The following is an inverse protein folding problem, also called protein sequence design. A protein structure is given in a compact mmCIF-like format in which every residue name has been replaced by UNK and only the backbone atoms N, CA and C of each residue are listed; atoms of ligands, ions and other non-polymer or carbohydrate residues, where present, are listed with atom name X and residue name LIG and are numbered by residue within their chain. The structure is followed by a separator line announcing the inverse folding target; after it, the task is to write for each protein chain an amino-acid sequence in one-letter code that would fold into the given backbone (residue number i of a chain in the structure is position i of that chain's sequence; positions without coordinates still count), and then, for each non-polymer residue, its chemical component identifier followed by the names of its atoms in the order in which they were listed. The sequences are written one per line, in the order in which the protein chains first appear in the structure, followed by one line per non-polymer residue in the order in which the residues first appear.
data_IF_292205598225
#
_entry.id   IF_292205598225
#
_cell.length_a   1.000
_cell.length_b   1.000
_cell.length_c   1.000
_cell.angle_alpha   90.00
_cell.angle_beta   90.00
_cell.angle_gamma   90.00
#
_symmetry.space_group_name_H-M   'P 1'
#
loop_
_entity.id
_entity.type
_entity.pdbx_description
1 polymer ?
#
# COMPACT_ATOMS: atom_id res chain seq x y z
N UNK A 1 -7.70 -14.01 1.75
CA UNK A 1 -8.27 -12.79 2.84
C UNK A 1 -7.36 -13.30 4.02
N UNK A 2 -7.58 -14.09 4.31
CA UNK A 2 -7.28 -14.75 5.62
C UNK A 2 -5.56 -14.94 5.58
N UNK A 3 -4.70 -15.15 4.79
CA UNK A 3 -3.24 -15.59 4.53
C UNK A 3 -2.78 -14.20 4.67
N UNK A 4 -3.58 -13.15 3.83
CA UNK A 4 -3.01 -11.47 4.17
C UNK A 4 -2.95 -10.94 5.63
N UNK A 5 -3.91 -11.08 6.26
CA UNK A 5 -4.40 -11.16 7.71
C UNK A 5 -2.95 -11.56 8.72
N UNK A 6 -3.22 -12.85 8.00
CA UNK A 6 -2.12 -13.65 8.97
C UNK A 6 -0.51 -12.89 8.56
N UNK A 7 -0.36 -12.37 7.17
CA UNK A 7 1.12 -12.37 7.08
C UNK A 7 1.32 -11.05 7.41
N UNK A 8 -0.21 -9.92 7.89
CA UNK A 8 0.17 -8.91 8.22
C UNK A 8 0.02 -8.41 9.76
N UNK A 9 -0.28 -9.80 10.26
CA UNK A 9 -0.07 -9.71 11.95
C UNK A 9 1.40 -10.40 12.37
N UNK A 10 1.59 -11.67 11.55
CA UNK A 10 3.41 -11.37 12.00
C UNK A 10 4.18 -10.66 11.75
N UNK A 11 4.04 -9.97 10.91
CA UNK A 11 4.95 -8.75 10.16
C UNK A 11 5.00 -7.66 11.14
N UNK A 12 3.65 -7.58 11.94
CA UNK A 12 3.59 -6.49 13.37
C UNK A 12 4.10 -7.07 14.23
N UNK A 13 3.87 -8.30 14.86
CA UNK A 13 4.58 -9.17 15.68
C UNK A 13 6.14 -8.93 15.74
N UNK A 14 6.87 -9.45 15.03
CA UNK A 14 8.34 -8.80 14.06
C UNK A 14 8.42 -7.91 14.62
N UNK A 15 8.00 -6.74 13.57
CA UNK A 15 8.45 -5.50 13.89
C UNK A 15 8.22 -5.08 15.72
N UNK A 16 7.07 -5.39 16.75
CA UNK A 16 7.18 -5.28 18.05
C UNK A 16 8.19 -6.13 19.12
N UNK A 17 8.44 -7.22 18.63
CA UNK A 17 9.25 -7.78 18.73
C UNK A 17 11.00 -7.72 18.81
N UNK A 18 11.30 -7.03 17.48
CA UNK A 18 12.58 -6.30 17.43
C UNK A 18 12.44 -4.41 17.70
N UNK A 19 11.64 -4.10 18.15
CA UNK A 19 11.91 -2.78 18.71
C UNK A 19 12.80 -2.07 19.80
N UNK A 20 13.10 -2.94 20.87
CA UNK A 20 14.25 -2.71 21.58
C UNK A 20 15.48 -2.75 21.01
N UNK A 21 15.97 -3.69 20.08
CA UNK A 21 17.02 -3.95 19.53
C UNK A 21 17.12 -2.57 18.53
N UNK A 22 16.00 -2.20 17.40
CA UNK A 22 16.24 -1.35 16.56
C UNK A 22 16.51 0.22 17.52
N UNK A 23 16.19 0.40 18.81
CA UNK A 23 16.35 1.77 19.63
C UNK A 23 17.76 1.67 19.93
N UNK A 24 18.23 0.79 20.51
CA UNK A 24 19.43 -0.06 20.74
C UNK A 24 20.60 0.51 19.37
N UNK A 25 20.01 0.18 18.67
CA UNK A 25 20.87 0.41 17.24
C UNK A 25 21.34 1.87 16.92
N UNK A 26 19.77 2.59 17.22
CA UNK A 26 19.39 3.85 16.85
C UNK A 26 20.48 4.79 17.52
N UNK A 27 20.06 4.18 19.24
CA UNK A 27 21.25 5.22 20.16
C UNK A 27 22.56 4.28 20.03
N UNK A 28 23.02 4.06 19.49
CA UNK A 28 24.87 3.58 19.47
C UNK A 28 24.88 4.58 18.19
N UNK A 29 24.30 4.45 17.03
CA UNK A 29 24.75 5.55 16.10
C UNK A 29 24.88 6.76 16.62
N UNK A 30 23.85 7.14 17.73
CA UNK A 30 23.61 8.49 17.54
C UNK A 30 25.11 9.02 18.64
N UNK A 31 25.18 8.08 19.33
CA UNK A 31 26.11 8.35 20.49
C UNK A 31 28.13 7.98 19.87
N UNK A 32 27.53 7.10 18.93
CA UNK A 32 28.96 7.27 17.92
C UNK A 32 29.56 8.28 17.41
N UNK A 33 28.74 9.25 16.86
CA UNK A 33 28.98 10.71 16.21
C UNK A 33 27.61 11.39 17.12
N UNK A 34 28.33 12.59 17.62
CA UNK A 34 27.16 13.63 18.19
C UNK A 34 26.16 14.60 16.84
N UNK A 35 27.41 14.01 15.67
CA UNK A 35 26.64 15.52 15.27
C UNK A 35 25.95 14.91 14.01
N UNK A 36 25.95 13.23 14.09
CA UNK A 36 25.27 12.62 13.47
C UNK A 36 23.44 12.93 13.70
N UNK A 37 22.99 12.84 12.61
CA UNK A 37 21.38 12.64 12.22
C UNK A 37 21.00 11.70 11.15
N UNK A 38 19.82 10.82 11.80
CA UNK A 38 19.22 9.70 11.38
C UNK A 38 17.85 10.38 11.04
N UNK A 39 17.50 9.59 9.92
CA UNK A 39 16.42 9.20 9.58
C UNK A 39 15.96 7.74 10.05
N UNK A 40 15.04 7.77 10.32
CA UNK A 40 14.45 6.46 10.63
C UNK A 40 12.55 5.87 9.83
N UNK A 41 12.74 5.13 9.00
CA UNK A 41 11.36 4.73 8.49
C UNK A 41 10.74 2.85 9.29
N UNK A 42 9.54 3.59 9.72
CA UNK A 42 8.69 2.13 9.84
C UNK A 42 7.08 2.03 9.38
N UNK A 43 6.73 1.04 9.47
CA UNK A 43 5.32 0.87 8.83
C UNK A 43 4.21 0.95 9.71
N UNK A 44 4.20 0.27 11.24
CA UNK A 44 2.95 -0.27 12.10
C UNK A 44 3.03 1.41 13.00
N UNK A 45 1.86 2.33 13.51
CA UNK A 45 2.36 3.41 14.07
C UNK A 45 2.77 3.08 15.73
N UNK A 46 2.45 1.79 16.36
CA UNK A 46 2.92 1.71 17.51
C UNK A 46 4.56 1.55 17.55
N UNK A 47 5.32 1.03 16.46
CA UNK A 47 6.42 1.06 16.49
C UNK A 47 7.25 2.65 16.04
N UNK A 48 6.54 3.07 15.23
CA UNK A 48 7.21 4.72 15.09
C UNK A 48 6.85 5.14 16.65
N UNK A 49 5.68 5.27 17.39
CA UNK A 49 5.99 5.87 18.68
C UNK A 49 6.83 5.25 19.68
N UNK A 50 6.80 3.88 19.79
CA UNK A 50 7.81 3.41 20.42
C UNK A 50 9.21 4.15 20.21
N UNK A 51 9.70 4.13 18.84
CA UNK A 51 11.01 4.92 18.64
C UNK A 51 10.78 5.96 18.81
N UNK A 52 9.97 7.33 18.65
CA UNK A 52 10.10 8.12 19.11
C UNK A 52 9.78 8.58 20.57
N UNK A 53 9.01 8.15 21.28
CA UNK A 53 9.21 8.14 22.69
C UNK A 53 10.51 7.27 23.45
N UNK A 54 11.36 6.41 22.90
CA UNK A 54 12.40 6.47 23.80
C UNK A 54 13.36 7.43 23.03
N UNK A 55 13.70 8.62 22.56
CA UNK A 55 14.70 9.50 21.76
C UNK A 55 13.50 10.88 22.55
N UNK A 56 12.59 10.82 22.94
CA UNK A 56 11.60 12.24 23.39
C UNK A 56 12.45 13.35 22.19
N UNK A 57 12.60 14.29 23.36
CA UNK A 57 12.97 15.84 22.57
C UNK A 57 13.88 15.59 21.45
N UNK A 58 14.39 14.71 21.25
CA UNK A 58 15.76 14.53 20.24
C UNK A 58 15.16 13.95 19.38
N UNK A 59 13.70 13.37 18.98
CA UNK A 59 13.09 12.60 17.83
C UNK A 59 12.25 13.91 17.31
N UNK A 60 12.15 13.89 15.97
CA UNK A 60 10.15 14.20 15.64
C UNK A 60 9.58 13.20 14.97
N UNK A 61 8.44 12.97 14.86
CA UNK A 61 7.52 12.27 13.84
C UNK A 61 6.45 12.82 12.82
N UNK A 62 6.65 11.74 12.17
CA UNK A 62 5.45 12.33 11.06
C UNK A 62 5.01 10.87 10.62
N UNK A 63 3.56 10.38 11.15
CA UNK A 63 2.61 9.32 10.43
C UNK A 63 1.64 10.43 9.67
N UNK A 64 0.75 9.23 9.28
CA UNK A 64 -0.67 8.90 8.45
C UNK A 64 -1.37 10.33 8.58
N UNK A 65 -1.56 10.60 10.01
CA UNK A 65 -2.58 11.55 10.30
C UNK A 65 -1.82 12.85 10.91
N UNK A 66 -0.51 13.29 10.76
CA UNK A 66 -0.11 14.55 10.99
C UNK A 66 -0.30 15.08 10.37
N UNK A 67 -0.82 16.43 10.65
CA UNK A 67 -1.10 18.13 10.02
C UNK A 67 -0.56 18.51 8.67
N UNK A 68 -0.38 18.84 8.01
CA UNK A 68 0.51 19.44 6.98
C UNK A 68 1.48 20.36 7.56
N UNK A 69 0.60 21.28 8.74
CA UNK A 69 1.88 22.11 9.26
C UNK A 69 2.65 21.64 10.27
N UNK A 70 2.24 20.63 10.77
CA UNK A 70 2.83 19.95 11.84
C UNK A 70 4.01 19.41 11.17
N UNK A 71 3.74 18.82 9.13
CA UNK A 71 5.01 17.97 8.83
C UNK A 71 6.13 18.80 9.03
N UNK A 72 5.63 20.05 8.08
CA UNK A 72 6.39 21.25 7.88
C UNK A 72 7.31 21.43 9.24
N UNK A 73 7.27 21.94 10.27
CA UNK A 73 7.50 22.25 11.76
C UNK A 73 8.40 21.26 11.96
N UNK A 74 7.91 19.63 11.79
CA UNK A 74 8.82 18.63 11.72
C UNK A 74 10.11 18.50 11.02
N UNK A 75 9.97 18.62 10.05
CA UNK A 75 10.53 18.91 8.68
C UNK A 75 11.85 19.90 9.10
N UNK A 76 11.34 20.65 9.42
CA UNK A 76 12.17 22.21 9.32
C UNK A 76 13.06 22.28 11.01
N UNK A 77 12.12 21.66 11.89
CA UNK A 77 13.20 20.76 13.26
C UNK A 77 13.99 20.27 13.05
N UNK A 78 14.08 19.45 12.56
CA UNK A 78 15.40 18.33 11.75
C UNK A 78 16.41 18.89 11.04
N UNK A 79 15.66 19.33 10.21
CA UNK A 79 16.58 20.42 9.66
C UNK A 79 17.91 21.34 9.68
N UNK A 80 16.97 21.85 11.08
CA UNK A 80 18.06 23.37 11.40
C UNK A 80 17.89 23.14 13.07
N UNK A 81 17.38 22.24 13.73
CA UNK A 81 17.75 22.23 15.41
C UNK A 81 18.86 20.70 15.20
N UNK A 82 19.75 21.03 15.70
CA UNK A 82 21.23 20.64 15.96
C UNK A 82 20.79 19.24 17.07
N UNK A 83 19.69 19.84 18.06
CA UNK A 83 19.42 18.94 19.20
C UNK A 83 18.57 17.42 19.01
N UNK A 84 17.28 17.79 17.46
CA UNK A 84 17.10 17.79 16.94
C UNK A 84 17.41 16.41 15.81
N UNK A 85 17.73 15.22 16.28
CA UNK A 85 18.87 14.43 15.53
C UNK A 85 18.39 13.04 15.19
N UNK A 86 16.97 13.23 15.31
CA UNK A 86 16.15 11.62 15.35
C UNK A 86 15.13 12.23 14.41
N UNK A 87 14.92 11.83 13.18
CA UNK A 87 13.66 11.80 12.58
C UNK A 87 13.07 10.76 12.46
N UNK A 88 11.76 10.20 12.83
CA UNK A 88 10.86 9.19 12.60
C UNK A 88 9.36 9.37 11.75
N UNK A 89 9.89 8.46 10.81
CA UNK A 89 8.78 7.97 9.53
C UNK A 89 8.10 7.54 8.93
N UNK A 90 6.67 7.60 8.92
CA UNK A 90 6.03 6.55 8.29
C UNK A 90 6.15 6.37 6.63
N UNK A 91 6.97 5.34 6.02
CA UNK A 91 7.23 4.72 4.66
C UNK A 91 6.32 5.27 3.97
N UNK A 92 5.10 5.44 4.20
CA UNK A 92 4.10 5.91 3.28
C UNK A 92 3.97 7.91 3.32
N UNK A 93 3.37 7.82 4.61
CA UNK A 93 3.49 9.24 4.71
C UNK A 93 4.76 10.54 4.93
N UNK A 94 6.04 9.77 4.85
CA UNK A 94 6.86 10.76 4.74
C UNK A 94 7.58 11.03 3.30
N UNK A 95 7.03 9.63 2.73
CA UNK A 95 7.50 9.44 1.21
C UNK A 95 7.13 10.62 0.64
N UNK A 96 6.38 11.69 0.79
CA UNK A 96 5.37 12.36 -0.17
C UNK A 96 6.33 13.93 0.59
N UNK A 97 6.62 14.37 -0.18
CA UNK A 97 7.01 15.74 -0.78
C UNK A 97 7.99 16.76 0.17
N UNK A 98 8.71 15.65 0.95
CA UNK A 98 9.45 16.42 2.54
C UNK A 98 11.16 15.87 1.74
N UNK A 99 11.92 16.79 2.64
CA UNK A 99 12.94 16.87 2.01
C UNK A 99 13.93 17.19 3.61
N UNK A 100 15.12 15.45 3.67
CA UNK A 100 15.66 14.93 5.08
C UNK A 100 17.19 15.10 4.37
N UNK A 101 18.00 16.42 3.79
CA UNK A 101 19.23 16.34 3.97
C UNK A 101 20.38 17.03 4.56
N UNK A 102 19.50 16.93 5.72
CA UNK A 102 20.33 17.05 6.90
C UNK A 102 21.16 15.71 7.70
N UNK A 103 20.53 14.71 7.05
CA UNK A 103 20.84 13.01 7.38
C UNK A 103 21.67 12.78 6.24
N UNK A 104 22.70 11.95 6.42
CA UNK A 104 23.06 10.75 5.43
C UNK A 104 22.70 9.64 5.52
N UNK A 105 22.08 9.26 6.97
CA UNK A 105 22.00 7.87 7.21
C UNK A 105 20.31 7.54 7.13
N UNK A 106 20.13 6.52 6.54
CA UNK A 106 18.85 6.20 6.59
C UNK A 106 18.07 4.39 7.20
N UNK A 107 17.77 4.58 8.19
CA UNK A 107 17.15 3.26 8.71
C UNK A 107 15.88 3.32 8.70
N UNK A 108 15.50 1.67 8.05
CA UNK A 108 14.25 0.77 7.52
C UNK A 108 14.00 0.23 9.22
N UNK A 109 13.58 0.45 9.88
CA UNK A 109 13.07 -0.34 11.04
C UNK A 109 11.73 -1.18 10.82
N UNK A 110 11.38 -1.19 9.37
CA UNK A 110 10.34 -1.79 8.71
C UNK A 110 10.39 -1.89 7.46
N UNK A 111 10.27 -2.72 6.38
CA UNK A 111 10.04 -2.48 5.13
C UNK A 111 8.77 -2.88 4.45
N UNK A 112 8.83 -1.79 3.10
CA UNK A 112 7.55 -1.97 2.90
C UNK A 112 7.75 -3.24 1.54
N UNK A 113 6.98 -3.45 1.30
CA UNK A 113 6.12 -4.71 0.09
C UNK A 113 6.83 -4.35 -1.44
N UNK A 114 6.48 -3.05 -1.27
CA UNK A 114 6.45 -2.13 -2.68
C UNK A 114 8.05 -1.41 -2.80
N UNK A 115 8.99 -2.09 -3.61
CA UNK A 115 10.17 -1.54 -3.64
C UNK A 115 10.26 0.16 -3.96
N UNK A 116 9.47 0.40 -4.77
CA UNK A 116 9.06 1.98 -4.98
C UNK A 116 9.08 2.74 -4.28
N UNK A 117 7.91 2.48 -2.91
CA UNK A 117 8.09 2.99 -1.57
C UNK A 117 9.33 3.42 -1.12
N UNK A 118 10.05 2.34 -1.22
CA UNK A 118 10.95 2.49 -0.09
C UNK A 118 12.38 3.11 -1.04
N UNK A 119 12.49 3.37 -2.23
CA UNK A 119 13.18 4.19 -2.93
C UNK A 119 12.51 5.44 -3.17
N UNK A 120 11.21 5.43 -2.56
CA UNK A 120 10.96 6.74 -2.82
C UNK A 120 11.15 7.51 -1.34
N UNK A 121 11.51 6.60 -0.15
CA UNK A 121 11.62 6.70 0.97
C UNK A 121 13.25 6.99 1.14
N UNK A 122 13.92 6.65 0.43
CA UNK A 122 15.14 7.01 0.18
C UNK A 122 15.97 8.28 -0.12
N UNK A 123 15.06 8.58 -1.33
CA UNK A 123 15.06 9.91 -2.44
C UNK A 123 14.96 11.36 -0.99
N UNK A 124 14.25 11.12 0.27
CA UNK A 124 14.09 12.06 0.92
C UNK A 124 15.39 12.89 1.81
N UNK A 125 16.18 11.92 1.65
CA UNK A 125 17.76 12.04 2.13
C UNK A 125 18.48 12.57 0.76
N UNK A 126 18.70 11.95 -0.19
CA UNK A 126 18.91 11.55 -1.14
C UNK A 126 19.08 12.71 -2.17
N UNK A 127 18.93 14.05 -1.94
CA UNK A 127 18.20 15.15 -2.75
C UNK A 127 19.38 16.52 -3.08
N UNK A 128 18.97 17.09 -4.11
CA UNK A 128 19.66 18.51 -4.61
C UNK A 128 20.11 18.80 -3.20
N UNK A 129 21.22 19.11 -2.63
CA UNK A 129 21.67 19.82 -1.82
C UNK A 129 22.37 18.63 -0.39
N UNK A 130 22.34 17.87 -0.60
CA UNK A 130 23.16 16.27 -0.39
C UNK A 130 24.40 16.41 -0.52
N UNK A 131 25.60 16.81 0.23
CA UNK A 131 27.15 16.82 -0.15
C UNK A 131 27.36 15.22 0.75
N UNK A 132 27.00 14.74 1.23
CA UNK A 132 27.39 13.34 1.64
C UNK A 132 26.74 12.13 0.84
N UNK A 133 27.02 11.19 0.99
CA UNK A 133 27.27 9.32 0.98
C UNK A 133 26.06 9.33 1.96
N UNK A 134 25.15 8.73 0.79
CA UNK A 134 23.66 8.08 2.04
C UNK A 134 23.84 6.87 2.06
N UNK A 135 24.34 6.37 3.07
CA UNK A 135 23.56 5.15 3.90
C UNK A 135 22.47 5.11 4.31
N UNK A 136 22.20 3.50 3.62
CA UNK A 136 20.82 3.23 3.53
C UNK A 136 21.04 1.60 4.23
N UNK A 137 20.27 1.57 5.56
CA UNK A 137 20.23 -0.06 6.42
C UNK A 137 19.25 -0.61 6.44
N UNK A 138 18.94 -1.43 6.55
CA UNK A 138 17.82 -2.54 6.53
C UNK A 138 17.70 -2.95 8.02
N UNK A 139 16.82 -2.71 9.04
CA UNK A 139 17.25 -3.69 10.06
C UNK A 139 15.87 -4.93 9.86
N UNK A 140 16.75 -6.03 9.82
CA UNK A 140 15.92 -7.20 9.71
C UNK A 140 16.25 -8.40 10.95
N UNK A 141 15.39 -9.32 11.18
CA UNK A 141 15.74 -10.35 11.99
C UNK A 141 16.04 -11.19 10.88
N UNK A 142 17.05 -12.33 11.03
CA UNK A 142 16.93 -13.46 10.58
C UNK A 142 16.85 -14.73 10.44
N UNK A 143 15.86 -15.20 9.35
CA UNK A 143 15.05 -16.19 9.60
C UNK A 143 13.26 -16.18 9.31
N UNK A 144 13.37 -14.35 9.61
CA UNK A 144 12.33 -14.24 9.48
C UNK A 144 11.29 -13.60 8.57
N UNK A 145 10.24 -13.46 8.45
CA UNK A 145 9.60 -12.86 7.18
C UNK A 145 10.31 -11.55 6.69
N UNK A 146 10.68 -10.36 7.42
CA UNK A 146 11.87 -9.60 7.16
C UNK A 146 12.89 -9.65 6.28
N UNK A 147 13.68 -10.28 6.79
CA UNK A 147 14.70 -11.54 5.71
C UNK A 147 13.98 -11.46 4.15
N UNK A 148 13.31 -12.46 4.97
CA UNK A 148 12.83 -12.69 2.96
C UNK A 148 12.24 -11.78 2.50
N UNK A 149 11.76 -10.78 3.00
CA UNK A 149 11.31 -9.45 2.31
C UNK A 149 12.41 -8.80 1.43
N UNK A 150 13.61 -8.41 2.56
CA UNK A 150 14.16 -7.72 2.14
C UNK A 150 15.00 -8.54 1.13
N UNK A 151 15.29 -10.05 0.89
CA UNK A 151 15.58 -10.39 -0.33
C UNK A 151 15.15 -10.28 -1.37
N UNK A 152 13.67 -10.49 -1.41
CA UNK A 152 12.87 -9.96 -2.42
C UNK A 152 13.05 -8.47 -3.35
N UNK A 153 13.07 -7.83 -2.03
CA UNK A 153 13.26 -6.70 -2.64
C UNK A 153 14.39 -6.29 -3.32
N UNK A 154 15.35 -6.87 -2.74
CA UNK A 154 16.68 -6.18 -3.20
C UNK A 154 16.48 -7.06 -4.98
N UNK A 155 16.12 -8.37 -5.00
CA UNK A 155 16.22 -9.07 -6.28
C UNK A 155 15.10 -8.70 -7.25
N UNK A 156 14.16 -7.99 -6.98
CA UNK A 156 12.80 -6.84 -7.82
C UNK A 156 13.88 -5.50 -8.45
N UNK A 157 14.32 -5.09 -6.63
CA UNK A 157 15.43 -4.08 -7.46
C UNK A 157 16.76 -4.01 -8.75
N UNK A 158 17.07 -5.10 -8.55
CA UNK A 158 17.98 -5.83 -9.42
C UNK A 158 17.38 -5.84 -11.14
N UNK A 159 16.16 -6.27 -11.30
CA UNK A 159 15.60 -6.89 -12.11
C UNK A 159 15.10 -4.99 -13.02
N UNK A 160 14.79 -3.86 -11.95
CA UNK A 160 14.51 -2.68 -12.17
C UNK A 160 15.95 -2.07 -13.37
N UNK A 161 16.63 -1.77 -12.24
CA UNK A 161 17.92 -1.31 -12.65
C UNK A 161 18.73 -1.82 -14.20
N UNK A 162 18.70 -3.65 -14.19
CA UNK A 162 19.15 -4.02 -15.25
C UNK A 162 18.59 -3.67 -16.55
N UNK A 163 17.20 -3.37 -16.25
CA UNK A 163 16.11 -2.53 -17.38
C UNK A 163 16.05 -1.30 -17.95
N UNK A 164 16.69 -0.66 -16.52
CA UNK A 164 16.68 0.49 -16.90
C UNK A 164 18.41 1.24 -17.16
N UNK A 165 19.46 0.10 -17.05
CA UNK A 165 20.58 0.37 -17.46
C UNK A 165 21.13 -0.19 -19.00
N UNK A 166 19.89 -1.27 -19.39
CA UNK A 166 20.45 -1.73 -20.59
C UNK A 166 19.40 -0.56 -21.64
N UNK A 167 20.19 -0.10 -22.46
CA UNK A 167 19.78 0.62 -23.50
C UNK A 167 19.08 -0.24 -24.67
N UNK A 168 19.23 -1.13 -24.75
CA UNK A 168 18.58 -2.36 -25.76
C UNK A 168 16.99 -3.22 -25.19
N UNK A 169 16.64 -2.57 -24.13
CA UNK A 169 15.32 -2.87 -23.09
C UNK A 169 14.50 -2.03 -23.55
N UNK A 170 13.74 -2.09 -24.21
CA UNK A 170 12.52 -1.33 -24.65
C UNK A 170 11.85 -0.67 -23.76
N UNK A 171 12.17 0.73 -22.83
CA UNK A 171 11.45 1.12 -21.87
C UNK A 171 9.63 0.36 -21.53
N UNK A 172 9.75 -0.25 -21.05
CA UNK A 172 8.72 -1.06 -20.45
C UNK A 172 7.63 0.08 -19.89
N UNK A 173 6.23 -0.08 -20.51
CA UNK A 173 5.38 0.78 -20.22
C UNK A 173 5.56 0.74 -18.57
N UNK A 174 5.15 1.93 -17.83
CA UNK A 174 5.29 1.82 -16.24
C UNK A 174 4.16 0.54 -15.90
N UNK A 175 5.13 -0.05 -14.91
CA UNK A 175 3.96 -1.23 -14.35
C UNK A 175 2.83 -0.94 -14.57
N UNK A 176 1.80 0.05 -13.89
CA UNK A 176 0.86 0.52 -14.12
C UNK A 176 0.46 0.18 -15.09
N UNK A 177 0.71 1.05 -16.11
CA UNK A 177 0.13 0.69 -17.82
C UNK A 177 0.47 -1.05 -18.20
N UNK A 178 0.69 -1.88 -17.07
CA UNK A 178 0.84 -3.38 -17.97
C UNK A 178 0.25 -4.14 -16.71
N UNK A 179 -0.36 -3.01 -15.43
CA UNK A 179 -1.55 -3.69 -14.67
C UNK A 179 -3.08 -3.38 -15.11
N UNK A 180 -2.74 -2.11 -16.08
CA UNK A 180 -3.77 -1.31 -16.44
C UNK A 180 -4.24 -1.90 -17.61
N UNK A 181 -3.44 -2.66 -18.42
CA UNK A 181 -3.49 -3.33 -19.91
C UNK A 181 -3.83 -4.66 -19.42
N UNK A 182 -3.41 -5.56 -18.37
CA UNK A 182 -3.57 -7.05 -17.97
C UNK A 182 -5.50 -6.93 -17.44
N UNK A 183 -5.67 -5.86 -16.78
CA UNK A 183 -7.30 -5.73 -16.11
C UNK A 183 -7.90 -5.68 -17.41
N UNK A 184 -7.40 -4.87 -18.22
CA UNK A 184 -8.42 -4.63 -19.42
C UNK A 184 -8.63 -5.08 -20.51
N UNK A 185 -7.80 -6.17 -20.52
CA UNK A 185 -7.85 -7.56 -21.49
C UNK A 185 -8.68 -8.45 -20.86
N UNK A 186 -8.51 -8.67 -19.60
CA UNK A 186 -9.52 -9.64 -18.68
C UNK A 186 -10.82 -9.12 -18.82
N UNK A 187 -11.19 -7.87 -18.27
CA UNK A 187 -12.50 -6.87 -18.82
C UNK A 187 -13.10 -7.12 -19.99
N UNK A 188 -12.54 -7.14 -21.11
CA UNK A 188 -12.47 -7.87 -22.71
C UNK A 188 -12.57 -9.03 -22.97
N UNK A 189 -12.10 -9.95 -22.25
CA UNK A 189 -12.09 -11.36 -22.59
C UNK A 189 -13.92 -11.95 -21.95
N UNK A 190 -14.13 -11.65 -20.75
CA UNK A 190 -14.99 -11.61 -19.84
C UNK A 190 -16.72 -10.80 -20.80
N UNK A 191 -16.20 -9.71 -21.12
CA UNK A 191 -17.23 -9.29 -22.01
C UNK A 191 -17.39 -9.29 -23.34
N UNK A 192 -16.74 -10.36 -23.61
CA UNK A 192 -16.92 -10.99 -25.02
C UNK A 192 -17.77 -12.38 -24.60
N UNK A 193 -18.02 -13.03 -23.94
CA UNK A 193 -18.53 -14.20 -23.26
C UNK A 193 -20.46 -13.65 -22.32
N UNK A 194 -20.64 -12.54 -22.40
CA UNK A 194 -21.49 -11.76 -21.68
C UNK A 194 -22.83 -12.17 -22.79
N UNK A 195 -23.78 -12.81 -22.12
CA UNK A 195 -24.84 -13.10 -22.96
C UNK A 195 -25.80 -11.80 -22.65
N UNK A 196 -26.68 -10.85 -23.76
CA UNK A 196 -27.66 -10.41 -23.51
C UNK A 196 -28.96 -10.00 -22.09
N UNK A 197 -28.97 -11.57 -22.04
CA UNK A 197 -29.69 -11.79 -20.86
C UNK A 197 -29.05 -11.64 -19.16
N UNK A 198 -27.11 -11.85 -19.24
CA UNK A 198 -26.62 -11.62 -18.77
C UNK A 198 -26.58 -10.27 -17.86
N UNK A 199 -26.16 -9.78 -19.83
CA UNK A 199 -26.39 -8.01 -19.33
C UNK A 199 -27.04 -7.37 -18.37
N UNK A 200 -28.37 -7.55 -18.90
CA UNK A 200 -29.88 -7.22 -18.11
C UNK A 200 -30.05 -7.79 -16.93
N UNK A 201 -29.57 -9.15 -16.29
CA UNK A 201 -29.55 -9.16 -15.01
C UNK A 201 -28.33 -8.81 -14.50
N UNK A 202 -27.07 -7.51 -14.74
CA UNK A 202 -26.19 -7.54 -14.28
C UNK A 202 -26.92 -6.03 -13.79
N UNK A 203 -27.50 -5.20 -14.59
CA UNK A 203 -28.21 -4.29 -14.92
C UNK A 203 -29.22 -4.01 -13.60
N UNK A 204 -30.08 -4.96 -13.49
CA UNK A 204 -30.87 -4.97 -12.42
C UNK A 204 -30.53 -4.85 -10.95
N UNK A 205 -29.63 -6.15 -10.96
CA UNK A 205 -28.92 -6.15 -9.54
C UNK A 205 -27.52 -5.07 -9.41
N UNK A 206 -27.50 -4.11 -9.90
CA UNK A 206 -26.85 -3.20 -9.77
C UNK A 206 -28.09 -1.97 -9.49
N UNK A 207 -28.80 -2.16 -9.80
CA UNK A 207 -29.97 -1.34 -9.32
C UNK A 207 -30.68 -1.45 -8.41
N UNK A 208 -31.17 -2.54 -7.94
CA UNK A 208 -30.85 -2.88 -6.44
C UNK A 208 -29.92 -2.60 -5.27
N UNK A 209 -29.04 -3.31 -5.49
CA UNK A 209 -27.41 -2.54 -4.75
C UNK A 209 -27.85 -0.99 -4.56
N UNK A 210 -28.10 -0.24 -5.81
CA UNK A 210 -28.62 1.18 -5.84
C UNK A 210 -29.49 1.68 -5.12
N UNK A 211 -30.42 1.34 -4.90
CA UNK A 211 -31.54 1.40 -4.45
C UNK A 211 -31.48 1.05 -2.93
N UNK A 212 -30.58 0.29 -2.16
CA UNK A 212 -30.56 -0.12 -0.89
C UNK A 212 -29.01 0.65 -0.21
N UNK A 213 -28.64 1.40 -1.40
CA UNK A 213 -27.44 2.38 -1.11
C UNK A 213 -27.84 3.56 -0.05
N UNK A 214 -26.93 4.01 1.18
CA UNK A 214 -27.09 5.02 1.04
C UNK A 214 -25.92 6.26 1.08
N UNK A 215 -25.22 5.72 0.07
CA UNK A 215 -24.03 6.28 -0.41
C UNK A 215 -22.55 5.99 0.61
N UNK A 216 -22.58 5.03 0.97
CA UNK A 216 -21.93 4.45 2.00
C UNK A 216 -21.43 5.25 3.15
N UNK A 217 -22.56 6.38 3.65
CA UNK A 217 -22.53 6.67 4.70
C UNK A 217 -23.07 6.17 6.15
N UNK A 218 -23.36 5.11 6.22
CA UNK A 218 -24.29 4.19 7.54
C UNK A 218 -22.84 3.16 7.51
N UNK A 219 -23.09 2.51 8.41
CA UNK A 219 -22.11 0.95 8.51
C UNK A 219 -22.91 0.12 8.30
N UNK A 220 -23.96 0.14 7.84
CA UNK A 220 -25.49 -1.17 7.72
C UNK A 220 -24.59 -2.24 6.97
N UNK A 221 -23.67 -1.76 6.16
CA UNK A 221 -23.30 -3.03 5.41
C UNK A 221 -24.18 -3.42 3.94
N UNK A 222 -25.35 -2.10 4.05
CA UNK A 222 -26.20 -2.43 3.13
C UNK A 222 -26.04 -1.64 1.58
N UNK A 223 -25.39 -2.18 0.13
CA UNK A 223 -25.30 -1.35 -1.00
C UNK A 223 -23.94 -1.54 -0.81
N UNK A 224 -22.98 -0.45 -1.85
CA UNK A 224 -22.07 -0.58 -2.24
C UNK A 224 -21.14 0.37 -1.15
N UNK A 225 -20.26 -0.71 -1.24
CA UNK A 225 -18.91 0.33 -0.03
C UNK A 225 -18.03 1.49 -0.62
N UNK A 226 -17.87 2.82 0.43
CA UNK A 226 -17.50 3.31 -0.07
C UNK A 226 -16.21 3.58 -1.17
N UNK A 227 -15.68 2.65 -1.61
CA UNK A 227 -14.49 2.61 -2.71
C UNK A 227 -15.41 2.21 -3.82
N UNK A 228 -16.64 1.42 -3.64
CA UNK A 228 -17.54 0.74 -4.82
C UNK A 228 -18.90 2.07 -5.11
N UNK A 229 -19.27 2.86 -4.22
CA UNK A 229 -20.39 3.57 -4.37
C UNK A 229 -20.32 4.54 -5.95
N UNK A 230 -19.11 5.31 -6.35
CA UNK A 230 -18.94 5.94 -7.42
C UNK A 230 -19.38 5.28 -8.62
N UNK A 231 -18.77 4.24 -9.00
CA UNK A 231 -18.77 3.42 -9.96
C UNK A 231 -20.14 2.42 -9.78
N UNK A 232 -20.16 2.01 -8.97
CA UNK A 232 -21.61 1.19 -8.87
C UNK A 232 -22.93 1.80 -9.01
N UNK A 233 -23.22 3.42 -8.65
CA UNK A 233 -24.20 4.23 -9.02
C UNK A 233 -24.05 4.87 -10.29
N UNK A 234 -22.95 4.89 -11.05
CA UNK A 234 -22.57 5.21 -12.08
C UNK A 234 -23.27 3.84 -13.00
N UNK A 235 -22.76 2.56 -12.87
CA UNK A 235 -23.37 2.02 -13.95
C UNK A 235 -24.85 1.78 -13.39
N UNK A 236 -25.40 1.54 -12.25
CA UNK A 236 -26.97 1.50 -12.23
C UNK A 236 -27.56 2.48 -12.84
N UNK A 237 -26.85 3.85 -12.71
CA UNK A 237 -27.93 4.66 -13.15
C UNK A 237 -28.00 4.95 -14.92
N UNK A 238 -27.07 3.96 -15.71
CA UNK A 238 -27.29 4.07 -16.79
C UNK A 238 -28.40 3.29 -17.40
N UNK A 239 -29.29 4.17 -18.43
CA UNK A 239 -30.19 3.50 -19.51
C UNK A 239 -29.99 2.20 -20.05
N UNK A 240 -28.33 1.89 -20.51
CA UNK A 240 -28.00 0.42 -20.47
C UNK A 240 -26.69 0.20 -20.44
N UNK A 241 -26.14 -0.83 -20.04
CA UNK A 241 -24.83 -1.31 -20.15
C UNK A 241 -23.99 -1.45 -21.48
N UNK A 242 -23.09 -1.29 -21.91
CA UNK A 242 -21.80 -1.75 -22.86
C UNK A 242 -21.30 -3.12 -21.96
N UNK A 243 -21.31 -3.97 -23.18
CA UNK A 243 -20.44 -5.24 -22.67
C UNK A 243 -19.40 -5.31 -21.28
N UNK A 244 -18.65 -4.14 -22.05
CA UNK A 244 -17.46 -3.70 -21.17
C UNK A 244 -17.91 -3.75 -19.48
N UNK A 245 -19.13 -2.49 -19.43
CA UNK A 245 -19.22 -1.37 -18.61
C UNK A 245 -20.49 -3.31 -17.62
N UNK A 246 -20.83 -4.08 -18.44
CA UNK A 246 -21.35 -4.99 -17.73
C UNK A 246 -20.36 -6.17 -17.25
N UNK A 247 -19.41 -6.50 -17.80
CA UNK A 247 -18.04 -7.16 -17.14
C UNK A 247 -17.39 -6.56 -15.92
N UNK A 248 -17.63 -5.36 -15.52
CA UNK A 248 -17.17 -4.29 -14.30
C UNK A 248 -18.28 -4.36 -13.59
N UNK A 249 -19.81 -4.41 -13.71
CA UNK A 249 -20.81 -4.58 -13.17
C UNK A 249 -20.98 -6.10 -12.31
N UNK A 250 -20.68 -7.17 -13.48
CA UNK A 250 -20.15 -8.73 -12.56
C UNK A 250 -19.54 -9.13 -12.06
N UNK A 251 -18.04 -8.35 -11.65
CA UNK A 251 -17.22 -7.79 -10.66
C UNK A 251 -17.81 -7.73 -9.11
N UNK A 252 -18.78 -6.60 -9.19
CA UNK A 252 -19.71 -6.01 -8.36
C UNK A 252 -20.94 -6.96 -8.10
N UNK A 253 -21.04 -7.56 -8.75
CA UNK A 253 -22.69 -8.82 -8.32
C UNK A 253 -22.06 -9.85 -7.61
N UNK A 254 -21.11 -10.07 -8.14
CA UNK A 254 -19.93 -11.58 -7.06
C UNK A 254 -19.42 -10.79 -6.02
N UNK A 255 -19.15 -9.20 -5.66
CA UNK A 255 -19.13 -9.05 -4.37
C UNK A 255 -19.64 -8.79 -3.49
N UNK A 256 -20.83 -8.33 -4.02
CA UNK A 256 -22.03 -7.91 -3.20
C UNK A 256 -23.38 -9.17 -2.93
N UNK A 257 -23.19 -10.31 -3.59
CA UNK A 257 -23.86 -11.46 -3.24
C UNK A 257 -25.00 -11.89 -2.56
N UNK A 258 -23.99 -11.54 -1.52
CA UNK A 258 -24.66 -11.97 -0.14
C UNK A 258 -26.01 -10.91 -0.28
N UNK A 259 -26.06 -9.77 -0.76
CA UNK A 259 -27.55 -9.27 -0.73
C UNK A 259 -28.18 -8.80 -1.82
N UNK A 260 -27.71 -9.59 -2.74
CA UNK A 260 -29.15 -9.86 -3.60
C UNK A 260 -29.77 -11.36 -3.69
N UNK A 261 -30.15 -11.68 -4.33
CA UNK A 261 -31.37 -13.32 -4.42
C UNK A 261 -30.50 -14.08 -5.02
N UNK A 262 -30.45 -15.42 -5.03
CA UNK A 262 -29.52 -16.39 -5.74
C UNK A 262 -29.68 -16.21 -6.92
N UNK A 263 -31.04 -15.93 -7.63
CA UNK A 263 -31.70 -16.72 -8.97
C UNK A 263 -31.12 -15.44 -9.30
N UNK A 264 -30.93 -13.78 -8.89
CA UNK A 264 -30.45 -12.97 -10.01
C UNK A 264 -28.88 -13.01 -10.30
N UNK A 265 -27.77 -13.55 -8.73
CA UNK A 265 -26.79 -14.00 -9.18
C UNK A 265 -26.37 -14.89 -10.09
N UNK A 266 -27.38 -15.89 -10.28
CA UNK A 266 -26.78 -17.40 -11.33
C UNK A 266 -27.15 -16.45 -12.41
N UNK A 267 -28.53 -15.62 -12.57
CA UNK A 267 -28.62 -14.94 -13.89
C UNK A 267 -27.56 -13.96 -14.32
N UNK A 268 -26.83 -13.57 -13.73
CA UNK A 268 -25.75 -12.26 -13.92
C UNK A 268 -24.40 -13.03 -14.29
N UNK A 269 -24.24 -13.98 -13.24
CA UNK A 269 -22.15 -14.68 -13.32
C UNK A 269 -22.79 -15.96 -13.80
N UNK A 270 -23.64 -16.96 -13.72
CA UNK A 270 -23.74 -18.49 -14.45
C UNK A 270 -23.72 -19.02 -13.14
N UNK A 271 -23.94 -20.17 -13.18
CA UNK A 271 -23.74 -21.22 -11.91
C UNK A 271 -22.58 -21.20 -11.26
N UNK A 272 -22.59 -20.98 -9.92
CA UNK A 272 -21.54 -20.86 -9.23
C UNK A 272 -20.42 -22.19 -9.27
N UNK A 273 -19.00 -21.92 -9.75
CA UNK A 273 -17.94 -22.76 -9.61
C UNK A 273 -18.13 -23.17 -8.56
N UNK A 274 -17.72 -24.65 -8.28
CA UNK A 274 -17.64 -25.30 -6.82
C UNK A 274 -16.37 -24.66 -6.20
N UNK A 275 -16.18 -24.72 -5.39
CA UNK A 275 -15.26 -23.96 -4.48
C UNK A 275 -13.87 -25.16 -4.01
N UNK A 276 -13.21 -24.73 -4.97
CA UNK A 276 -11.82 -25.38 -4.60
C UNK A 276 -11.41 -26.15 -3.18
N UNK A 277 -11.81 -24.99 -2.31
CA UNK A 277 -11.34 -25.72 -1.05
C UNK A 277 -12.64 -26.83 -0.26
N UNK A 278 -13.71 -27.59 -1.15
CA UNK A 278 -14.54 -28.01 -0.39
C UNK A 278 -14.10 -29.73 -0.37
N UNK A 279 -13.37 -29.85 -1.39
CA UNK A 279 -12.29 -30.99 -1.28
C UNK A 279 -11.43 -31.77 -0.48
N UNK A 280 -10.89 -31.21 0.75
CA UNK A 280 -10.07 -31.46 2.19
C UNK A 280 -10.80 -31.53 3.15
N UNK A 281 -11.42 -32.79 2.91
CA UNK A 281 -11.63 -33.49 4.21
C UNK A 281 -12.20 -35.25 4.38
#
# INVERSE_FOLDING_TARGET
KIMLEEMSSHRHAVAVAKLPQVIEYLQGVLEDDESAKVVCFAHHLDVLHGIADAFGASAVMIAGDTSMDDRQAAVDRFQSDPTCRLFVGSILAAGVGITLTASAHVVFAELDWVPGNVTQAEDRTHRIGQTQSVLVQHLVVDGSLDAKMARTLIAKQRVIDKALDDPSVPILPSMTATIERTRRTELESVAEKLTPAQIKAIHAGLRHLKGVCDGAVSLDRMGFSGCDVRVGHSLASATSLTPRQAALGQKLIRKYRRQLGEDLVTAACGPAEPDPSAEVF
#
